data_IF_620094760171
#
_entry.id   IF_620094760171
#
_cell.length_a   1.000
_cell.length_b   1.000
_cell.length_c   1.000
_cell.angle_alpha   90.00
_cell.angle_beta   90.00
_cell.angle_gamma   90.00
#
_symmetry.space_group_name_H-M   'P 1'
#
loop_
_entity.id
_entity.type
_entity.pdbx_description
1 polymer ?
#
# COMPACT_ATOMS: atom_id res chain seq x y z
N UNK A 1 -5.86 -2.63 -11.99
CA UNK A 1 -4.37 -2.53 -12.14
C UNK A 1 -4.27 -3.82 -10.73
N UNK A 2 -3.15 -4.47 -11.57
CA UNK A 2 -2.49 -5.57 -10.50
C UNK A 2 -1.42 -4.81 -10.35
N UNK A 3 -1.13 -5.26 -8.63
CA UNK A 3 0.39 -4.85 -8.04
C UNK A 3 0.99 -5.88 -8.28
N UNK A 4 2.43 -6.00 -9.16
CA UNK A 4 2.76 -7.37 -9.19
C UNK A 4 4.19 -7.06 -8.28
N UNK A 5 4.46 -6.01 -7.74
CA UNK A 5 5.40 -6.10 -6.54
C UNK A 5 5.74 -4.59 -6.14
N UNK A 6 5.59 -5.35 -4.29
CA UNK A 6 5.81 -3.97 -3.40
C UNK A 6 6.94 -4.09 -3.21
N UNK A 7 7.39 -2.54 -2.94
CA UNK A 7 8.94 -2.49 -2.42
C UNK A 7 8.82 -2.06 -1.10
N UNK A 8 9.86 -2.77 0.06
CA UNK A 8 9.64 -2.36 1.33
C UNK A 8 10.44 -1.46 1.72
N UNK A 9 11.06 -0.37 2.63
CA UNK A 9 12.04 0.13 2.95
C UNK A 9 11.43 0.03 4.11
N UNK A 10 12.58 -0.24 5.08
CA UNK A 10 12.30 0.02 7.08
C UNK A 10 11.90 0.50 7.49
N UNK A 11 12.19 1.92 7.31
CA UNK A 11 11.49 3.11 7.77
C UNK A 11 10.04 3.19 7.49
N UNK A 12 9.62 2.92 6.22
CA UNK A 12 8.71 2.66 5.98
C UNK A 12 7.62 1.42 6.89
N UNK A 13 8.31 0.65 6.74
CA UNK A 13 7.69 -0.79 7.97
C UNK A 13 7.34 -0.16 9.18
N UNK A 14 8.64 0.27 9.97
CA UNK A 14 8.60 0.94 10.99
C UNK A 14 7.55 2.23 11.86
N UNK A 15 7.38 2.84 10.54
CA UNK A 15 6.47 4.20 10.61
C UNK A 15 4.77 3.68 10.23
N UNK A 16 4.81 2.55 10.05
CA UNK A 16 3.12 2.26 9.02
C UNK A 16 2.85 1.54 10.96
N UNK A 17 3.93 0.65 11.20
CA UNK A 17 3.44 0.21 12.91
C UNK A 17 3.34 1.18 14.06
N UNK A 18 4.12 1.89 13.83
CA UNK A 18 4.34 2.94 15.53
C UNK A 18 3.49 4.09 15.02
N UNK A 19 2.92 4.64 13.59
CA UNK A 19 1.94 6.07 13.48
C UNK A 19 0.85 5.53 12.97
N UNK A 20 0.64 4.18 12.74
CA UNK A 20 -0.72 3.76 12.12
C UNK A 20 -0.93 2.54 12.89
N UNK A 21 -0.23 1.95 13.69
CA UNK A 21 -0.60 0.65 13.93
C UNK A 21 -1.33 -0.33 12.89
N UNK A 22 -0.82 -0.08 11.41
CA UNK A 22 -0.71 -0.95 10.02
C UNK A 22 0.35 -1.78 10.28
N UNK A 23 0.19 -3.11 9.82
CA UNK A 23 1.62 -3.85 9.43
C UNK A 23 1.43 -3.85 8.05
N UNK A 24 2.78 -4.73 7.65
CA UNK A 24 3.16 -4.91 6.40
C UNK A 24 2.20 -6.10 5.56
N UNK A 25 1.96 -7.16 6.55
CA UNK A 25 0.82 -8.34 6.21
C UNK A 25 -0.43 -7.49 6.02
N UNK A 26 -1.39 -6.60 6.68
CA UNK A 26 -2.33 -6.09 6.59
C UNK A 26 -2.46 -5.01 4.62
N UNK A 27 -1.04 -4.68 4.83
CA UNK A 27 -0.54 -3.92 3.50
C UNK A 27 -0.99 -4.73 2.17
N UNK A 28 -0.15 -6.05 2.60
CA UNK A 28 -0.02 -7.05 1.78
C UNK A 28 -1.84 -7.69 1.65
N UNK A 29 -2.82 -7.79 2.41
CA UNK A 29 -3.67 -8.42 2.33
C UNK A 29 -4.77 -7.52 1.22
N UNK A 30 -4.28 -6.00 1.54
CA UNK A 30 -5.57 -4.95 0.55
C UNK A 30 -4.89 -4.95 -0.58
N UNK A 31 -3.68 -5.05 -0.79
CA UNK A 31 -3.30 -4.87 -2.23
C UNK A 31 -3.43 -6.32 -2.88
N UNK A 32 -3.73 -7.30 -2.25
CA UNK A 32 -3.78 -8.69 -3.63
C UNK A 32 -5.20 -9.24 -3.27
N UNK A 33 -6.07 -8.37 -1.95
CA UNK A 33 -7.56 -8.59 -1.70
C UNK A 33 -8.37 -7.87 -2.98
N UNK A 34 -9.93 -7.85 -2.36
CA UNK A 34 -10.40 -6.93 -3.09
C UNK A 34 -10.51 -5.19 -2.63
N UNK A 35 -10.12 -4.46 -3.67
CA UNK A 35 -9.55 -2.94 -3.59
C UNK A 35 -10.05 -2.35 -4.95
N UNK A 36 -10.13 -0.90 -4.29
CA UNK A 36 -10.44 0.07 -4.98
C UNK A 36 -9.12 1.12 -5.48
N UNK A 37 -9.00 0.78 -6.35
CA UNK A 37 -7.70 1.73 -7.14
C UNK A 37 -7.90 3.02 -7.44
N UNK A 38 -7.32 4.40 -7.20
CA UNK A 38 -7.13 5.82 -7.72
C UNK A 38 -6.25 6.07 -7.91
N UNK A 39 -5.74 6.38 -9.06
CA UNK A 39 -4.75 7.31 -9.53
C UNK A 39 -4.71 8.60 -8.81
N UNK A 40 -3.93 9.23 -8.51
CA UNK A 40 -3.59 10.89 -7.69
C UNK A 40 -2.58 10.89 -8.22
N UNK A 41 -2.21 11.99 -9.35
CA UNK A 41 -1.37 12.68 -9.99
C UNK A 41 -0.35 11.51 -10.97
N UNK A 42 0.50 11.75 -11.32
CA UNK A 42 1.58 11.01 -12.19
C UNK A 42 1.75 9.78 -11.67
N UNK A 43 2.32 9.34 -10.57
CA UNK A 43 3.12 8.23 -9.80
C UNK A 43 2.61 7.82 -8.62
N UNK A 44 1.62 8.23 -8.12
CA UNK A 44 0.99 8.26 -7.08
C UNK A 44 -0.19 7.18 -6.66
N UNK A 45 -0.90 6.40 -6.13
CA UNK A 45 -2.25 5.26 -6.54
C UNK A 45 -2.55 5.56 -4.95
N UNK A 46 -3.46 5.49 -4.51
CA UNK A 46 -4.57 5.29 -3.23
C UNK A 46 -5.22 4.07 -3.78
N UNK A 47 -4.83 3.16 -2.66
CA UNK A 47 -6.04 1.47 -2.50
C UNK A 47 -6.67 1.93 -1.41
N UNK A 48 -7.99 1.58 -1.59
CA UNK A 48 -8.70 1.31 -0.24
C UNK A 48 -9.74 -0.18 -0.37
N UNK A 49 -9.21 -0.53 1.08
CA UNK A 49 -9.44 -2.39 0.72
C UNK A 49 -9.76 -2.45 2.16
N UNK A 50 -10.06 -4.06 2.31
CA UNK A 50 -9.99 -4.75 3.36
C UNK A 50 -9.38 -5.66 3.73
N UNK A 51 -8.63 -5.59 5.33
CA UNK A 51 -7.73 -6.51 5.60
C UNK A 51 -8.46 -7.76 5.86
N UNK A 52 -8.06 -9.07 5.64
CA UNK A 52 -8.52 -10.37 6.56
C UNK A 52 -9.58 -10.10 7.71
N UNK A 53 -8.48 -9.55 8.76
CA UNK A 53 -9.64 -9.59 9.59
C UNK A 53 -10.70 -8.63 9.64
N UNK A 54 -11.36 -7.66 8.60
CA UNK A 54 -11.99 -6.58 8.44
C UNK A 54 -11.78 -5.37 8.18
N UNK A 55 -10.60 -5.22 8.80
CA UNK A 55 -10.14 -3.69 8.97
C UNK A 55 -10.26 -2.98 7.52
N UNK A 56 -10.49 -1.99 7.45
CA UNK A 56 -10.69 -0.96 6.20
C UNK A 56 -8.99 -0.12 6.14
N UNK A 57 -8.49 -0.17 5.14
CA UNK A 57 -6.91 0.44 5.24
C UNK A 57 -7.06 1.30 3.70
N UNK A 58 -6.89 2.49 4.04
CA UNK A 58 -6.56 3.41 2.59
C UNK A 58 -4.43 3.51 2.41
N UNK A 59 -3.97 2.55 1.86
CA UNK A 59 -2.74 2.20 1.38
C UNK A 59 -2.36 3.29 0.28
N UNK A 60 -1.26 4.19 0.38
CA UNK A 60 -0.97 4.98 -0.38
C UNK A 60 0.23 4.76 -0.61
N UNK A 61 0.56 4.47 -2.72
CA UNK A 61 1.46 3.55 -2.99
C UNK A 61 1.90 4.83 -3.65
N UNK A 62 3.29 4.81 -4.39
CA UNK A 62 4.36 5.46 -5.36
C UNK A 62 4.98 4.60 -6.21
N UNK A 63 4.15 4.63 -7.47
CA UNK A 63 5.33 3.81 -8.61
C UNK A 63 6.99 4.16 -8.74
N UNK A 64 7.81 3.44 -9.32
CA UNK A 64 9.00 3.60 -9.29
C UNK A 64 9.16 4.27 -10.72
N UNK A 65 10.02 5.29 -10.59
CA UNK A 65 10.06 5.71 -11.93
C UNK A 65 11.01 5.02 -13.23
N UNK A 66 11.78 4.02 -12.99
CA UNK A 66 12.88 3.31 -13.61
C UNK A 66 11.88 1.90 -13.89
N UNK A 67 11.45 1.33 -12.69
CA UNK A 67 11.26 0.21 -12.97
C UNK A 67 9.71 -0.02 -12.66
N UNK A 68 8.71 -0.03 -13.78
CA UNK A 68 7.24 -0.06 -14.03
C UNK A 68 6.62 -0.72 -13.50
N UNK A 69 7.13 -2.05 -12.54
CA UNK A 69 6.03 -2.93 -12.22
C UNK A 69 6.08 -2.63 -10.81
N UNK A 70 7.22 -1.92 -10.14
CA UNK A 70 8.04 -1.87 -8.71
C UNK A 70 6.70 -0.70 -8.28
N UNK A 71 5.88 -0.80 -6.94
CA UNK A 71 5.27 0.10 -6.11
C UNK A 71 5.61 0.16 -4.43
N UNK A 72 6.16 1.29 -4.09
CA UNK A 72 6.53 1.78 -2.97
C UNK A 72 5.31 1.89 -2.06
N UNK A 73 5.25 1.33 -1.32
CA UNK A 73 4.50 2.05 0.27
C UNK A 73 4.96 3.30 0.51
N UNK A 74 4.35 4.14 0.99
CA UNK A 74 4.66 5.69 1.59
C UNK A 74 3.68 5.69 2.97
N UNK A 75 2.58 5.03 3.18
CA UNK A 75 1.11 5.02 4.10
C UNK A 75 0.61 3.97 4.18
N UNK A 76 0.03 3.77 5.15
CA UNK A 76 -1.02 2.57 4.85
C UNK A 76 -2.02 3.49 6.74
N UNK A 77 -2.92 3.69 6.19
CA UNK A 77 -4.14 3.93 7.30
C UNK A 77 -5.25 3.61 7.66
N UNK A 78 -6.08 3.27 8.53
CA UNK A 78 -7.55 3.34 8.32
C UNK A 78 -8.29 4.15 8.26
#
# INVERSE_FOLDING_TARGET
>A
MQIERLYWREEVIEKLLTKHGVTRDEVEEVVNGRNEVRKCGKDRYLLFGQTDAGRYLLVVLVKDKDECSLYIPISARE
#
